data_IF_867581990084
#
_entry.id   IF_867581990084
#
_cell.length_a   1.000
_cell.length_b   1.000
_cell.length_c   1.000
_cell.angle_alpha   90.00
_cell.angle_beta   90.00
_cell.angle_gamma   90.00
#
_symmetry.space_group_name_H-M   'P 1'
#
loop_
_entity.id
_entity.type
_entity.pdbx_description
1 polymer ?
#
# COMPACT_ATOMS: atom_id res chain seq x y z
N UNK A 1 -13.75 23.91 19.01
CA UNK A 1 -13.81 25.53 18.95
C UNK A 1 -14.74 25.27 17.48
N UNK A 2 -15.91 25.69 17.13
CA UNK A 2 -16.94 25.65 15.84
C UNK A 2 -16.28 26.67 15.48
N UNK A 3 -16.09 26.19 13.76
CA UNK A 3 -15.73 27.63 12.81
C UNK A 3 -16.94 28.44 12.89
N UNK A 4 -16.34 29.95 12.26
CA UNK A 4 -17.46 30.74 12.04
C UNK A 4 -18.36 30.50 11.19
N UNK A 5 -19.56 30.59 10.98
CA UNK A 5 -20.54 29.92 9.70
C UNK A 5 -20.19 31.55 9.09
N UNK A 6 -19.73 31.37 8.26
CA UNK A 6 -20.33 32.28 6.92
C UNK A 6 -21.29 32.77 6.56
N UNK A 7 -21.58 34.12 6.84
CA UNK A 7 -22.26 34.77 6.67
C UNK A 7 -22.97 36.06 5.68
N UNK A 8 -24.12 36.26 4.91
CA UNK A 8 -24.25 37.23 4.12
C UNK A 8 -23.35 37.23 2.60
N UNK A 9 -22.75 37.93 1.62
CA UNK A 9 -21.79 37.17 0.91
C UNK A 9 -20.40 36.45 1.04
N UNK A 10 -20.23 36.41 2.21
CA UNK A 10 -18.96 35.38 2.39
C UNK A 10 -19.63 33.81 2.13
N UNK A 11 -20.59 33.72 2.32
CA UNK A 11 -21.34 32.55 1.95
C UNK A 11 -21.05 31.52 0.63
N UNK A 12 -20.83 32.92 -0.44
CA UNK A 12 -20.67 32.09 -1.79
C UNK A 12 -18.99 31.58 -1.89
N UNK A 13 -18.00 32.08 -0.69
CA UNK A 13 -16.86 31.98 -0.99
C UNK A 13 -16.30 31.08 0.57
N UNK A 14 -17.47 30.31 1.20
CA UNK A 14 -17.44 29.11 2.14
C UNK A 14 -17.43 27.74 1.04
N UNK A 15 -16.78 26.57 1.11
CA UNK A 15 -16.50 25.16 1.01
C UNK A 15 -17.54 25.13 1.54
N UNK A 16 -18.09 23.51 0.92
CA UNK A 16 -18.99 23.15 1.39
C UNK A 16 -18.76 22.12 2.46
N UNK A 17 -18.70 22.31 3.65
CA UNK A 17 -18.16 20.99 4.70
C UNK A 17 -18.85 19.66 4.14
N UNK A 18 -17.91 18.94 3.26
CA UNK A 18 -18.84 18.11 2.82
C UNK A 18 -18.98 16.57 4.40
N UNK A 19 -19.76 17.27 4.93
CA UNK A 19 -20.13 16.25 6.10
C UNK A 19 -21.30 15.28 5.89
N UNK A 20 -21.17 14.94 5.91
CA UNK A 20 -22.64 12.93 6.13
C UNK A 20 -23.38 13.19 6.82
N UNK A 21 -24.43 12.11 6.87
CA UNK A 21 -25.80 12.46 7.79
C UNK A 21 -25.28 11.89 8.98
N UNK A 22 -26.01 11.77 10.24
CA UNK A 22 -25.99 11.55 11.22
C UNK A 22 -26.06 9.69 11.36
N UNK A 23 -25.23 9.37 12.19
CA UNK A 23 -25.28 7.96 12.21
C UNK A 23 -25.86 7.58 13.81
N UNK A 24 -26.15 6.76 14.35
CA UNK A 24 -26.81 6.61 15.56
C UNK A 24 -25.30 7.22 16.96
N UNK A 25 -26.02 7.16 18.05
CA UNK A 25 -25.19 7.80 18.96
C UNK A 25 -24.43 6.33 20.07
N UNK A 26 -24.49 5.40 19.64
CA UNK A 26 -24.15 4.43 20.06
C UNK A 26 -23.23 3.64 19.20
N UNK A 27 -22.92 3.87 17.43
CA UNK A 27 -22.09 4.26 16.55
C UNK A 27 -20.94 4.75 16.91
N UNK A 28 -21.44 6.22 17.15
CA UNK A 28 -20.74 7.54 17.56
C UNK A 28 -20.00 6.75 18.62
N UNK A 29 -20.21 6.22 20.16
CA UNK A 29 -20.07 6.45 20.97
C UNK A 29 -18.77 4.56 21.14
N UNK A 30 -18.78 4.24 19.67
CA UNK A 30 -18.28 2.93 19.87
C UNK A 30 -16.82 3.33 18.33
N UNK A 31 -16.96 4.02 17.80
CA UNK A 31 -16.15 4.31 16.81
C UNK A 31 -15.27 5.64 17.51
N UNK A 32 -15.59 6.14 18.25
CA UNK A 32 -14.73 7.33 19.20
C UNK A 32 -13.48 6.39 20.08
N UNK A 33 -14.24 5.72 20.97
CA UNK A 33 -13.30 4.75 21.35
C UNK A 33 -12.39 4.00 21.43
N UNK A 34 -12.65 3.23 19.69
CA UNK A 34 -11.65 2.10 19.23
C UNK A 34 -10.42 3.43 18.09
N UNK A 35 -11.01 4.84 17.76
CA UNK A 35 -10.30 5.59 17.59
C UNK A 35 -9.41 5.99 18.60
N UNK A 36 -9.53 6.28 19.70
CA UNK A 36 -9.07 7.11 20.48
C UNK A 36 -7.94 6.13 21.62
N UNK A 37 -8.48 5.08 21.85
CA UNK A 37 -7.55 4.01 22.00
C UNK A 37 -7.11 3.10 21.63
N UNK A 38 -5.70 2.72 21.85
CA UNK A 38 -5.58 1.56 21.84
C UNK A 38 -5.76 0.29 22.50
N UNK A 39 -6.03 -0.77 21.06
CA UNK A 39 -6.15 -1.91 21.44
C UNK A 39 -5.11 -2.64 22.12
N UNK A 40 -5.41 -3.37 23.30
CA UNK A 40 -4.44 -4.09 23.77
C UNK A 40 -3.95 -5.22 23.10
N UNK A 41 -2.67 -5.24 22.35
CA UNK A 41 -1.75 -6.28 21.99
C UNK A 41 -2.39 -7.92 22.25
N UNK A 42 -2.99 -8.50 23.30
CA UNK A 42 -3.41 -9.54 23.08
C UNK A 42 -4.41 -9.95 22.23
N UNK A 43 -5.84 -8.75 22.59
CA UNK A 43 -7.19 -8.71 21.89
C UNK A 43 -7.10 -8.34 20.41
N UNK A 44 -5.86 -7.79 19.82
CA UNK A 44 -5.89 -7.41 18.73
C UNK A 44 -5.05 -8.86 17.94
N UNK A 45 -4.13 -9.18 18.53
CA UNK A 45 -4.11 -10.83 17.59
C UNK A 45 -4.86 -11.53 17.99
N UNK A 46 -5.56 -11.79 18.91
CA UNK A 46 -6.58 -13.10 19.10
C UNK A 46 -7.97 -12.53 18.41
N UNK A 47 -7.98 -11.29 17.69
CA UNK A 47 -9.25 -10.96 16.91
C UNK A 47 -8.30 -11.14 15.59
N UNK A 48 -7.23 -10.84 15.33
CA UNK A 48 -6.79 -11.26 14.03
C UNK A 48 -6.79 -12.06 13.90
N UNK A 49 -6.27 -13.23 14.35
CA UNK A 49 -6.17 -14.69 14.19
C UNK A 49 -7.18 -15.43 13.90
N UNK A 50 -8.79 -14.59 14.47
CA UNK A 50 -10.16 -15.17 13.57
C UNK A 50 -10.08 -15.02 11.74
N UNK A 51 -9.48 -14.12 11.37
CA UNK A 51 -9.61 -14.00 10.23
C UNK A 51 -7.82 -14.56 9.58
N UNK A 52 -7.68 -15.73 9.16
CA UNK A 52 -6.74 -15.85 8.13
C UNK A 52 -6.48 -15.26 6.68
N UNK A 53 -5.91 -15.10 6.16
CA UNK A 53 -5.51 -15.46 4.53
C UNK A 53 -6.29 -16.58 3.84
N UNK A 54 -7.28 -16.22 2.94
CA UNK A 54 -7.84 -17.02 2.08
C UNK A 54 -7.31 -17.92 1.05
N UNK A 55 -7.23 -19.18 1.23
CA UNK A 55 -6.21 -19.95 0.52
C UNK A 55 -6.09 -19.95 -1.00
N UNK A 56 -7.22 -19.24 -1.53
CA UNK A 56 -7.68 -18.82 -2.90
C UNK A 56 -7.15 -17.78 -3.60
N UNK A 57 -6.68 -16.29 -2.55
CA UNK A 57 -6.44 -15.12 -2.43
C UNK A 57 -5.15 -14.95 -2.09
N UNK A 58 -4.01 -14.72 -3.37
CA UNK A 58 -2.71 -14.60 -2.99
C UNK A 58 -2.50 -13.30 -3.03
N UNK A 59 -2.88 -12.19 -3.16
CA UNK A 59 -2.74 -10.95 -2.98
C UNK A 59 -3.61 -10.56 -1.56
N UNK A 60 -4.32 -10.82 -0.86
CA UNK A 60 -4.98 -10.32 0.31
C UNK A 60 -4.11 -10.64 1.45
N UNK A 61 -3.13 -10.19 1.22
CA UNK A 61 -1.92 -10.41 2.80
C UNK A 61 -1.25 -9.08 2.48
N UNK A 62 -0.02 -9.04 4.08
CA UNK A 62 0.75 -8.12 3.94
C UNK A 62 2.22 -8.09 2.82
N UNK A 63 2.83 -7.79 1.72
CA UNK A 63 3.43 -8.38 1.07
C UNK A 63 4.82 -8.34 1.38
N UNK A 64 5.55 -9.10 1.32
CA UNK A 64 6.96 -9.37 1.91
C UNK A 64 7.98 -8.95 0.80
N UNK A 65 8.60 -7.82 1.72
CA UNK A 65 9.62 -7.67 0.69
C UNK A 65 10.70 -8.62 0.15
N UNK A 66 10.98 -8.43 -1.13
CA UNK A 66 11.82 -9.67 -1.67
C UNK A 66 13.25 -10.03 -1.26
N UNK A 67 13.86 -11.09 -1.05
CA UNK A 67 15.33 -11.02 -0.12
C UNK A 67 16.48 -10.49 -0.85
N UNK A 68 16.24 -10.46 -2.26
CA UNK A 68 17.76 -9.63 -2.87
C UNK A 68 17.23 -8.40 -2.81
N UNK A 69 16.07 -7.94 -2.35
CA UNK A 69 16.10 -6.41 -2.03
C UNK A 69 16.25 -6.04 -0.06
N UNK A 70 16.04 -7.06 0.20
CA UNK A 70 15.80 -7.16 1.75
C UNK A 70 17.02 -7.41 2.16
N UNK A 71 18.14 -7.92 1.87
CA UNK A 71 19.58 -8.33 1.85
C UNK A 71 20.38 -6.97 1.79
N UNK A 72 20.36 -6.00 1.11
CA UNK A 72 20.99 -5.21 0.72
C UNK A 72 20.37 -3.46 0.72
N UNK A 73 19.01 -3.62 1.57
CA UNK A 73 18.58 -2.39 1.97
C UNK A 73 19.07 -2.14 3.30
N UNK A 74 19.34 -1.03 3.58
CA UNK A 74 19.99 -0.19 4.78
C UNK A 74 19.09 -0.64 6.17
N UNK A 75 19.97 -1.12 7.38
CA UNK A 75 18.73 -1.60 8.76
C UNK A 75 17.59 -0.64 9.02
N UNK A 76 17.89 0.78 9.02
CA UNK A 76 17.01 1.76 9.19
C UNK A 76 15.80 1.70 8.17
N UNK A 77 16.03 1.30 7.10
CA UNK A 77 14.71 1.46 6.01
C UNK A 77 14.29 0.07 6.38
N UNK A 78 14.86 -1.20 6.45
CA UNK A 78 14.30 -2.74 7.16
C UNK A 78 13.33 -2.36 8.27
N UNK A 79 13.92 -1.63 9.29
CA UNK A 79 13.04 -1.31 10.53
C UNK A 79 11.72 -0.13 10.22
N UNK A 80 11.74 0.85 9.17
CA UNK A 80 10.83 1.60 8.95
C UNK A 80 9.61 0.83 8.05
N UNK A 81 10.47 -0.38 7.39
CA UNK A 81 9.63 -1.45 6.33
C UNK A 81 8.71 -2.59 7.49
N UNK A 82 9.10 -2.56 8.68
CA UNK A 82 8.35 -3.75 9.42
C UNK A 82 7.15 -3.36 10.41
N UNK A 83 8.00 -1.63 10.64
CA UNK A 83 6.74 -0.75 11.49
C UNK A 83 5.41 0.04 10.54
N UNK A 84 5.98 -0.43 8.94
CA UNK A 84 4.41 0.21 7.90
C UNK A 84 3.88 -1.55 8.23
N UNK A 85 4.91 -2.63 7.89
CA UNK A 85 3.72 -3.82 7.53
C UNK A 85 2.81 -4.50 9.17
N UNK A 86 3.58 -3.79 10.07
CA UNK A 86 2.89 -3.83 11.61
C UNK A 86 1.32 -3.05 11.54
N UNK A 87 1.57 -1.72 10.64
CA UNK A 87 0.30 -0.64 10.69
C UNK A 87 -1.08 -1.40 9.63
N UNK A 88 0.12 -1.69 8.48
CA UNK A 88 -0.87 -2.44 7.33
C UNK A 88 -1.59 -3.95 7.54
N UNK A 89 -1.30 -5.07 8.61
CA UNK A 89 -1.30 -6.21 9.18
C UNK A 89 -2.76 -6.12 9.58
N UNK A 90 -3.29 -5.39 10.30
CA UNK A 90 -4.67 -5.07 10.93
C UNK A 90 -5.52 -4.73 10.12
N UNK A 91 -5.00 -4.18 9.00
CA UNK A 91 -5.95 -3.09 7.86
C UNK A 91 -6.11 -4.43 6.87
N UNK A 92 -5.13 -5.19 6.50
CA UNK A 92 -5.39 -6.57 5.55
C UNK A 92 -6.64 -7.16 6.41
N UNK A 93 -6.44 -7.11 7.72
CA UNK A 93 -6.91 -8.38 8.59
C UNK A 93 -8.39 -8.46 8.25
N UNK A 94 -9.09 -6.85 8.65
CA UNK A 94 -9.53 -6.24 8.92
C UNK A 94 -10.72 -5.99 7.58
N UNK A 95 -9.74 -6.18 6.19
CA UNK A 95 -10.32 -5.92 4.82
C UNK A 95 -10.51 -7.61 4.94
N UNK A 96 -10.17 -8.64 5.36
CA UNK A 96 -10.26 -10.21 5.45
C UNK A 96 -11.55 -10.33 5.89
N UNK A 97 -11.43 -9.76 6.94
CA UNK A 97 -12.90 -9.86 8.21
C UNK A 97 -14.43 -9.49 6.98
N UNK A 98 -14.13 -8.08 6.56
CA UNK A 98 -15.27 -7.67 5.83
C UNK A 98 -15.59 -8.31 4.26
N UNK A 99 -14.81 -8.73 3.96
CA UNK A 99 -15.00 -9.60 2.24
C UNK A 99 -15.81 -11.28 2.93
N UNK A 100 -15.27 -11.50 4.09
CA UNK A 100 -15.73 -12.56 4.92
C UNK A 100 -17.25 -12.30 5.37
N UNK A 101 -17.64 -11.64 5.56
CA UNK A 101 -19.03 -10.86 5.72
C UNK A 101 -19.89 -10.79 4.74
N UNK A 102 -19.55 -11.03 3.70
CA UNK A 102 -20.42 -11.26 2.60
C UNK A 102 -20.64 -12.45 1.80
N UNK A 103 -20.09 -13.70 2.41
CA UNK A 103 -20.12 -14.82 2.22
C UNK A 103 -21.54 -15.36 2.07
N UNK A 104 -21.74 -15.95 0.80
CA UNK A 104 -23.46 -15.93 0.33
C UNK A 104 -24.34 -15.24 0.34
N UNK A 105 -24.21 -13.66 0.35
CA UNK A 105 -25.09 -13.05 -0.08
C UNK A 105 -23.99 -12.41 -1.31
N UNK A 106 -25.09 -11.17 -2.44
CA UNK A 106 -24.18 -9.99 -3.08
C UNK A 106 -24.25 -8.86 -2.20
N UNK A 107 -22.70 -8.36 -2.10
CA UNK A 107 -22.71 -7.20 -1.24
C UNK A 107 -23.24 -6.24 -1.63
N UNK A 108 -23.88 -5.53 -0.74
CA UNK A 108 -24.62 -3.63 -0.70
C UNK A 108 -23.30 -3.06 -1.51
N UNK A 109 -23.84 -1.47 -2.43
CA UNK A 109 -23.15 -0.52 -2.99
C UNK A 109 -22.32 -0.41 -2.01
N UNK A 110 -22.77 0.14 -0.78
CA UNK A 110 -22.18 0.78 0.23
C UNK A 110 -20.58 -0.37 0.71
N UNK A 111 -21.02 -1.66 0.75
CA UNK A 111 -20.52 -2.84 1.52
C UNK A 111 -19.10 -3.06 0.33
N UNK A 112 -19.25 -2.58 -1.23
CA UNK A 112 -18.50 -2.57 -2.11
C UNK A 112 -17.44 -1.13 -2.36
N UNK A 113 -18.15 -0.79 -1.73
CA UNK A 113 -17.11 0.97 -2.01
C UNK A 113 -16.28 0.44 -0.67
N UNK A 114 -16.71 -0.12 0.36
CA UNK A 114 -15.72 0.21 1.26
C UNK A 114 -14.62 -0.94 1.08
N UNK A 115 -15.14 -1.83 0.48
CA UNK A 115 -13.82 -2.72 -0.01
C UNK A 115 -13.17 -2.41 -1.03
N UNK A 116 -13.57 -1.40 -1.84
CA UNK A 116 -12.46 -0.75 -2.54
C UNK A 116 -12.13 0.45 -2.36
N UNK A 117 -12.45 1.36 -1.96
CA UNK A 117 -11.52 2.50 -0.84
C UNK A 117 -10.45 1.56 0.17
N UNK A 118 -10.95 0.71 0.67
CA UNK A 118 -9.13 -0.17 1.91
C UNK A 118 -8.51 -1.02 0.69
N UNK A 119 -9.02 -1.54 -0.12
CA UNK A 119 -8.04 -2.15 -1.03
C UNK A 119 -7.08 -0.99 -1.73
N UNK A 120 -7.94 -0.18 -1.98
CA UNK A 120 -6.82 1.04 -2.41
C UNK A 120 -6.01 1.76 -1.46
N UNK A 121 -6.22 1.77 -0.02
CA UNK A 121 -5.44 2.03 0.78
C UNK A 121 -4.24 0.96 0.74
N UNK A 122 -4.21 -0.03 0.85
CA UNK A 122 -3.27 -1.15 0.70
C UNK A 122 -2.72 -1.51 -0.51
N UNK A 123 -3.17 -0.83 -1.72
CA UNK A 123 -2.37 -0.44 -2.93
C UNK A 123 -1.54 0.60 -2.25
N UNK A 124 -1.90 1.69 -2.13
CA UNK A 124 -0.88 3.01 -2.01
C UNK A 124 0.17 2.98 -0.78
N UNK A 125 -0.50 2.03 0.64
CA UNK A 125 0.60 1.61 1.31
C UNK A 125 1.60 0.92 0.58
N UNK A 126 1.39 0.06 0.01
CA UNK A 126 2.58 -0.65 -0.81
C UNK A 126 3.09 0.07 -1.67
N UNK A 127 2.73 1.19 -2.00
CA UNK A 127 3.75 1.84 -3.09
C UNK A 127 4.68 2.86 -2.58
N UNK A 128 4.14 3.56 -1.36
CA UNK A 128 4.66 3.92 0.38
C UNK A 128 5.81 3.53 0.60
N UNK A 129 5.88 1.82 0.53
CA UNK A 129 6.66 1.05 0.76
C UNK A 129 8.05 1.15 0.09
N UNK A 130 7.42 0.84 -1.17
CA UNK A 130 8.81 0.90 -2.26
C UNK A 130 8.90 2.16 -2.80
N UNK A 131 8.62 3.30 -2.49
CA UNK A 131 8.90 5.02 -2.35
C UNK A 131 10.48 4.72 -1.42
N UNK A 132 10.20 4.42 0.22
CA UNK A 132 10.76 4.74 0.54
C UNK A 132 11.95 3.62 1.19
N UNK A 133 11.91 2.40 0.30
CA UNK A 133 12.74 1.71 -0.26
C UNK A 133 13.74 2.58 -1.41
N UNK A 134 13.50 2.79 -2.08
CA UNK A 134 13.91 3.32 -3.10
C UNK A 134 14.84 4.02 -2.88
N UNK A 135 15.27 4.83 -2.34
CA UNK A 135 16.54 5.33 -2.09
C UNK A 135 18.21 4.59 -1.73
N UNK A 136 17.59 3.50 -1.53
CA UNK A 136 18.97 2.46 -0.83
C UNK A 136 18.90 1.50 -2.25
N UNK A 137 18.57 1.55 -3.20
CA UNK A 137 18.68 0.90 -4.28
C UNK A 137 19.51 1.32 -5.34
N UNK A 138 20.23 0.84 -5.82
CA UNK A 138 20.89 1.87 -7.15
C UNK A 138 20.15 2.54 -8.28
N UNK A 139 20.27 3.49 -8.28
CA UNK A 139 18.80 4.52 -9.72
C UNK A 139 19.08 3.67 -10.73
N UNK A 140 19.28 2.46 -11.39
CA UNK A 140 18.96 2.08 -12.53
C UNK A 140 17.79 0.33 -12.09
N UNK A 141 17.68 0.64 -10.88
CA UNK A 141 16.53 -0.07 -10.52
C UNK A 141 14.96 0.73 -9.84
N UNK A 142 15.50 2.30 -10.04
CA UNK A 142 14.40 2.79 -9.57
C UNK A 142 12.72 2.31 -10.39
N UNK A 143 12.99 1.81 -11.38
CA UNK A 143 11.61 1.76 -12.13
C UNK A 143 11.22 0.49 -11.56
N UNK A 144 11.57 -0.48 -10.50
CA UNK A 144 11.29 -1.73 -9.58
C UNK A 144 10.38 -1.02 -8.90
N UNK A 145 10.25 -0.14 -8.55
CA UNK A 145 9.55 0.85 -6.90
C UNK A 145 8.30 1.78 -7.71
N UNK A 146 8.05 1.94 -9.39
CA UNK A 146 6.95 2.34 -9.52
C UNK A 146 5.92 1.90 -9.87
N UNK A 147 4.50 2.54 -9.81
CA UNK A 147 2.92 1.81 -8.82
C UNK A 147 2.61 0.79 -10.37
N UNK A 148 3.15 1.31 -11.35
CA UNK A 148 3.23 -0.12 -12.47
C UNK A 148 3.38 -1.23 -12.24
N UNK A 149 4.27 -1.24 -11.34
CA UNK A 149 4.86 -2.79 -11.00
C UNK A 149 3.92 -3.51 -10.04
N UNK A 150 3.10 -4.50 -10.68
CA UNK A 150 2.37 -5.58 -9.56
C UNK A 150 3.22 -5.60 -8.62
N UNK A 151 1.99 -5.76 -7.78
CA UNK A 151 2.12 -6.42 -6.15
C UNK A 151 1.81 -7.71 -6.12
N UNK A 152 2.39 -8.82 -5.84
CA UNK A 152 2.01 -9.96 -5.28
C UNK A 152 1.76 -10.33 -3.58
N UNK A 153 2.47 -11.11 -3.12
CA UNK A 153 2.92 -11.54 -2.29
C UNK A 153 3.98 -10.83 -1.82
N UNK A 154 5.08 -10.59 -3.07
CA UNK A 154 5.96 -9.99 -2.88
C UNK A 154 6.14 -8.35 -3.41
N UNK A 155 6.52 -7.55 -2.29
CA UNK A 155 6.56 -6.08 -2.78
C UNK A 155 6.69 -5.84 -4.25
N UNK A 156 7.96 -6.56 -4.63
CA UNK A 156 8.77 -5.85 -5.84
C UNK A 156 8.04 -6.76 -7.01
N UNK A 157 6.49 -7.41 -6.73
CA UNK A 157 6.24 -8.96 -7.69
C UNK A 157 7.33 -9.90 -7.63
N UNK A 158 6.95 -10.91 -8.04
CA UNK A 158 7.59 -12.43 -8.60
C UNK A 158 8.27 -12.15 -9.62
N UNK A 159 9.57 -12.83 -9.92
CA UNK A 159 10.73 -13.44 -10.38
C UNK A 159 11.48 -11.78 -10.67
N UNK A 160 11.95 -11.45 -9.44
CA UNK A 160 12.66 -10.41 -9.12
C UNK A 160 14.33 -10.34 -9.80
N UNK A 161 14.68 -11.58 -9.90
CA UNK A 161 16.18 -12.03 -10.17
C UNK A 161 15.89 -11.95 -12.13
N UNK A 162 14.67 -12.25 -12.80
CA UNK A 162 14.58 -12.00 -13.87
C UNK A 162 14.22 -10.32 -14.70
N UNK A 163 13.82 -9.97 -13.75
CA UNK A 163 13.19 -8.45 -13.91
C UNK A 163 14.94 -7.60 -14.08
N UNK A 164 15.87 -7.87 -12.30
CA UNK A 164 17.01 -7.37 -12.25
C UNK A 164 18.30 -7.85 -13.77
N UNK A 165 17.87 -8.86 -14.35
CA UNK A 165 18.60 -9.38 -15.75
C UNK A 165 18.29 -8.79 -16.80
N UNK A 166 16.98 -8.60 -17.27
CA UNK A 166 16.11 -7.84 -18.26
C UNK A 166 16.70 -6.41 -18.17
N UNK A 167 16.77 -5.44 -17.05
CA UNK A 167 17.44 -4.09 -16.64
C UNK A 167 18.97 -3.80 -16.69
N UNK A 168 19.56 -4.70 -16.72
CA UNK A 168 20.91 -4.71 -16.87
C UNK A 168 21.04 -5.10 -18.46
N UNK A 169 20.50 -5.98 -19.01
CA UNK A 169 20.32 -6.14 -20.57
C UNK A 169 19.87 -4.59 -21.01
N UNK A 170 19.19 -3.59 -20.89
CA UNK A 170 18.94 -3.08 -21.40
C UNK A 170 19.40 -1.65 -21.03
N UNK A 171 19.92 -1.79 -19.97
CA UNK A 171 21.05 -0.81 -19.88
C UNK A 171 22.72 -0.95 -20.84
N UNK A 172 22.48 -2.15 -20.77
CA UNK A 172 23.83 -2.39 -21.58
C UNK A 172 23.71 -2.11 -23.36
N UNK A 173 22.60 -2.29 -23.98
CA UNK A 173 22.17 -2.00 -25.26
C UNK A 173 21.90 -0.38 -25.25
N UNK A 174 21.50 0.02 -24.42
CA UNK A 174 21.49 1.74 -24.26
C UNK A 174 22.74 2.39 -24.28
N UNK A 175 23.83 1.80 -23.55
CA UNK A 175 25.24 2.12 -23.68
C UNK A 175 25.52 2.18 -25.06
N UNK A 176 25.71 0.61 -25.90
CA UNK A 176 25.96 0.58 -26.85
C UNK A 176 24.93 1.54 -28.18
N UNK A 177 23.97 1.62 -28.17
CA UNK A 177 23.18 2.67 -28.45
C UNK A 177 24.00 4.22 -28.83
N UNK A 178 24.09 4.79 -27.23
CA UNK A 178 24.84 5.70 -26.92
C UNK A 178 25.98 6.14 -27.75
N UNK A 179 26.98 4.82 -27.21
CA UNK A 179 28.59 5.18 -27.58
C UNK A 179 28.69 4.16 -29.00
N UNK A 180 28.34 4.43 -30.25
CA UNK A 180 28.84 3.70 -31.42
C UNK A 180 30.30 3.93 -31.88
N UNK A 181 30.95 3.05 -30.74
CA UNK A 181 32.62 3.30 -31.05
C UNK A 181 33.06 3.29 -32.26
N UNK A 182 33.76 4.00 -32.66
CA UNK A 182 34.51 4.73 -34.30
C UNK A 182 35.14 3.13 -34.69
N UNK A 183 34.16 2.39 -35.68
CA UNK A 183 35.23 1.21 -36.52
C UNK A 183 35.60 2.42 -37.82
N UNK A 184 36.08 3.18 -37.69
CA UNK A 184 37.35 4.19 -38.71
C UNK A 184 38.39 2.67 -38.96
N UNK A 185 38.24 1.86 -39.86
CA UNK A 185 39.20 0.75 -40.36
C UNK A 185 40.76 1.91 -40.45
N UNK A 186 41.88 1.39 -40.00
CA UNK A 186 43.03 1.99 -39.67
C UNK A 186 43.83 0.85 -41.38
N UNK A 187 43.32 1.70 -42.10
CA UNK A 187 43.98 0.92 -44.10
C UNK A 187 45.49 1.56 -43.89
#
# INVERSE_FOLDING_TARGET
MEKPKALGFAARFATPENTGEPISDQLVSSIDYLLSSKLEEKHLTETMDKYPQPSHCNNLLVPKVNPLVWENVLSKTRSLDLKLQRCQKPLVTGLIAMVKSFEGNEPSEVQQDAVALLSNAVFELNNVRKELIKPDLHQRYSHLCKQSQLTTQWLFGDDLPKKVKEIDEEHKAVAVMKNPTNKIYLS
#
